data_IF_399368392623
#
_entry.id   IF_399368392623
#
_cell.length_a   1.000
_cell.length_b   1.000
_cell.length_c   1.000
_cell.angle_alpha   90.00
_cell.angle_beta   90.00
_cell.angle_gamma   90.00
#
_symmetry.space_group_name_H-M   'P 1'
#
loop_
_entity.id
_entity.type
_entity.pdbx_description
1 polymer ?
#
# COMPACT_ATOMS: atom_id res chain seq x y z
N UNK A 1 -7.60 16.26 11.67
CA UNK A 1 -6.65 15.52 13.20
C UNK A 1 -5.15 15.46 12.75
N UNK A 2 -4.46 15.62 13.56
CA UNK A 2 -2.81 15.09 13.23
C UNK A 2 -2.67 13.95 13.11
N UNK A 3 -2.31 13.70 11.34
CA UNK A 3 -2.05 12.44 11.20
C UNK A 3 -1.36 11.12 11.91
N UNK A 4 -0.60 11.74 13.04
CA UNK A 4 0.19 10.84 13.58
C UNK A 4 -0.75 10.37 14.57
N UNK A 5 -1.72 11.43 15.35
CA UNK A 5 -2.81 10.48 16.24
C UNK A 5 -3.50 9.56 15.82
N UNK A 6 -4.08 9.86 14.50
CA UNK A 6 -4.65 8.64 13.69
C UNK A 6 -3.56 7.40 13.50
N UNK A 7 -2.89 7.19 13.23
CA UNK A 7 -1.79 6.35 13.25
C UNK A 7 -1.49 5.37 14.63
N UNK A 8 -1.22 6.50 15.74
CA UNK A 8 -1.39 6.02 17.43
C UNK A 8 -2.09 5.26 17.62
N UNK A 9 -3.59 5.68 17.25
CA UNK A 9 -4.86 5.06 17.19
C UNK A 9 -5.20 3.74 16.78
N UNK A 10 -4.53 3.57 15.32
CA UNK A 10 -4.38 2.42 14.47
C UNK A 10 -3.51 1.04 14.81
N UNK A 11 -2.56 1.54 15.26
CA UNK A 11 -1.47 0.76 16.04
C UNK A 11 -2.47 0.60 17.69
N UNK A 12 -2.61 1.32 18.33
CA UNK A 12 -3.38 0.47 19.47
C UNK A 12 -4.38 -0.75 19.21
N UNK A 13 -5.38 -0.06 18.42
CA UNK A 13 -6.22 -1.05 18.03
C UNK A 13 -5.84 -2.72 17.48
N UNK A 14 -4.75 -2.30 16.87
CA UNK A 14 -4.29 -3.75 16.15
C UNK A 14 -3.09 -4.74 16.64
N UNK A 15 -2.43 -3.91 17.75
CA UNK A 15 -1.16 -4.46 18.34
C UNK A 15 -1.83 -3.69 20.09
N UNK A 16 -2.68 -4.25 20.40
CA UNK A 16 -2.91 -3.25 21.94
C UNK A 16 -2.29 -3.94 23.12
N UNK A 17 -1.18 -5.08 23.22
CA UNK A 17 -0.36 -5.15 23.96
C UNK A 17 1.01 -4.68 24.08
N UNK A 18 1.20 -3.75 22.67
CA UNK A 18 2.25 -2.98 22.43
C UNK A 18 2.16 -1.62 23.10
N UNK A 19 3.34 -0.52 24.00
CA UNK A 19 2.35 0.68 24.15
C UNK A 19 3.03 1.50 23.28
N UNK A 20 2.16 2.26 23.33
CA UNK A 20 1.59 3.37 22.05
C UNK A 20 2.93 4.39 22.52
N UNK A 21 3.98 4.34 23.40
CA UNK A 21 5.21 5.17 23.30
C UNK A 21 6.32 4.38 22.95
N UNK A 22 6.29 3.57 22.46
CA UNK A 22 7.38 2.73 22.12
C UNK A 22 7.60 2.52 21.11
N UNK A 23 6.74 3.07 20.31
CA UNK A 23 7.07 3.24 18.22
C UNK A 23 7.81 3.50 17.43
N UNK A 24 8.85 3.27 17.12
CA UNK A 24 9.57 4.08 16.20
C UNK A 24 8.74 4.25 14.66
N UNK A 25 8.72 5.78 14.79
CA UNK A 25 7.86 6.00 13.07
C UNK A 25 8.85 6.79 12.63
N UNK A 26 9.22 6.41 11.40
CA UNK A 26 10.06 7.46 10.31
C UNK A 26 9.29 7.13 9.17
N UNK A 27 9.49 8.70 8.42
CA UNK A 27 9.03 8.66 6.81
C UNK A 27 9.70 7.80 6.13
N UNK A 28 9.34 7.52 4.79
CA UNK A 28 9.69 6.93 4.06
C UNK A 28 9.91 7.24 2.68
N UNK A 29 11.07 7.93 2.08
CA UNK A 29 11.10 8.27 0.93
C UNK A 29 10.26 7.54 -0.42
N UNK A 30 8.83 8.39 -0.50
CA UNK A 30 8.33 7.89 -1.62
C UNK A 30 7.38 8.93 -2.35
N UNK A 31 7.01 8.82 -3.86
CA UNK A 31 6.91 9.94 -4.92
C UNK A 31 5.13 10.54 -4.07
N UNK A 32 4.47 9.88 -2.95
CA UNK A 32 3.44 10.49 -2.72
C UNK A 32 3.81 10.78 -0.82
N UNK A 33 4.80 10.59 -0.44
CA UNK A 33 5.24 10.75 0.71
C UNK A 33 4.10 10.20 2.07
N UNK A 34 3.47 9.42 1.82
CA UNK A 34 2.29 8.92 2.32
C UNK A 34 2.69 7.57 3.13
N UNK A 35 3.67 7.22 3.01
CA UNK A 35 4.36 6.15 3.82
C UNK A 35 5.28 6.40 4.82
N UNK A 36 4.81 5.66 5.88
CA UNK A 36 5.90 5.71 7.04
C UNK A 36 6.64 4.01 7.64
N UNK A 37 7.88 4.21 7.61
CA UNK A 37 8.27 3.10 8.65
C UNK A 37 7.79 2.85 10.18
N UNK A 38 7.27 1.52 10.29
CA UNK A 38 6.99 1.78 11.80
C UNK A 38 7.69 0.68 12.68
N UNK A 39 8.20 0.52 13.53
CA UNK A 39 9.10 -0.38 14.86
C UNK A 39 8.77 -0.35 16.21
N UNK A 40 8.64 -1.55 16.48
CA UNK A 40 8.60 -2.25 17.99
C UNK A 40 8.64 -3.12 18.29
N UNK A 41 9.80 -3.58 18.92
CA UNK A 41 9.68 -4.70 20.18
C UNK A 41 9.55 -6.01 18.88
N UNK A 42 10.60 -5.88 17.54
CA UNK A 42 10.58 -7.09 16.69
C UNK A 42 9.19 -7.00 15.62
N UNK A 43 8.69 -6.22 15.89
CA UNK A 43 7.33 -5.87 14.94
C UNK A 43 7.70 -4.68 14.27
N UNK A 44 7.92 -5.54 12.83
CA UNK A 44 8.48 -4.28 11.58
C UNK A 44 7.39 -4.40 10.76
N UNK A 45 6.99 -2.59 10.15
CA UNK A 45 5.44 -2.05 9.57
C UNK A 45 5.86 -1.51 8.76
N UNK A 46 5.37 -1.21 7.75
CA UNK A 46 4.87 -0.02 6.89
C UNK A 46 3.24 0.50 6.65
N UNK A 47 3.44 1.58 7.31
CA UNK A 47 2.16 2.54 7.47
C UNK A 47 1.68 3.00 6.33
N UNK A 48 0.63 3.15 5.67
CA UNK A 48 0.34 3.52 4.13
C UNK A 48 -1.03 4.31 4.75
N UNK A 49 -1.11 6.03 4.84
CA UNK A 49 -2.17 6.77 5.21
C UNK A 49 -3.67 6.79 3.88
N UNK A 50 -4.58 6.95 4.16
CA UNK A 50 -5.71 7.33 3.25
C UNK A 50 -5.39 8.81 3.22
N UNK A 51 -5.01 9.90 2.24
CA UNK A 51 -5.17 10.75 2.25
C UNK A 51 -6.32 11.64 0.89
N UNK A 52 -6.89 13.08 0.86
CA UNK A 52 -7.58 13.69 -0.17
C UNK A 52 -7.05 13.40 -1.27
N UNK A 53 -5.95 13.47 -1.20
CA UNK A 53 -4.75 13.71 -2.63
C UNK A 53 -4.86 12.67 -3.17
N UNK A 54 -4.06 11.12 -2.63
CA UNK A 54 -4.15 9.63 -2.96
C UNK A 54 -6.03 9.46 -3.28
N UNK A 55 -6.93 9.88 -2.57
CA UNK A 55 -8.17 9.31 -2.95
C UNK A 55 -8.89 9.93 -4.45
N UNK A 56 -8.05 11.58 -4.41
CA UNK A 56 -8.59 11.99 -5.96
C UNK A 56 -7.75 11.67 -7.22
N UNK A 57 -6.75 10.87 -6.97
CA UNK A 57 -5.85 9.88 -7.48
C UNK A 57 -6.50 8.63 -8.46
N UNK A 58 -7.66 8.23 -7.36
CA UNK A 58 -8.78 6.88 -7.37
C UNK A 58 -7.83 5.88 -5.65
N UNK A 59 -6.70 5.55 -5.63
CA UNK A 59 -6.12 4.95 -4.60
C UNK A 59 -7.26 5.10 -3.69
N UNK A 60 -7.65 4.08 -3.03
CA UNK A 60 -8.06 3.39 -1.84
C UNK A 60 -7.84 2.58 -1.25
N UNK A 61 -7.02 2.80 0.22
CA UNK A 61 -5.97 1.97 1.45
C UNK A 61 -7.49 0.87 1.49
N UNK A 62 -8.65 1.30 1.97
CA UNK A 62 -9.57 0.09 1.80
C UNK A 62 -9.59 -1.12 1.49
N UNK A 63 -9.30 -0.68 0.00
CA UNK A 63 -9.43 -1.65 -1.41
C UNK A 63 -8.31 -2.26 -1.42
N UNK A 64 -7.17 -1.63 -1.38
CA UNK A 64 -6.21 -2.19 -1.42
C UNK A 64 -5.89 -3.15 0.04
N UNK A 65 -6.21 -2.85 1.11
CA UNK A 65 -6.16 -4.20 2.20
C UNK A 65 -7.33 -5.13 1.79
N UNK A 66 -8.50 -4.92 1.72
CA UNK A 66 -9.32 -6.16 0.90
C UNK A 66 -8.46 -6.92 -0.12
N UNK A 67 -7.77 -6.53 -0.91
CA UNK A 67 -6.86 -6.84 -2.48
C UNK A 67 -5.72 -7.67 -1.50
N UNK A 68 -5.07 -7.21 -0.81
CA UNK A 68 -3.54 -7.94 -0.33
C UNK A 68 -4.07 -8.75 0.68
N UNK A 69 -5.63 -8.69 1.52
CA UNK A 69 -5.94 -9.76 2.27
C UNK A 69 -6.16 -11.50 1.20
N UNK A 70 -6.84 -11.08 0.14
CA UNK A 70 -7.34 -11.73 -0.87
C UNK A 70 -5.87 -12.89 -1.25
N UNK A 71 -5.04 -12.11 -1.51
CA UNK A 71 -3.59 -12.31 -1.79
C UNK A 71 -3.04 -13.17 -0.86
N UNK A 72 -3.21 -13.18 0.63
CA UNK A 72 -2.10 -13.08 1.48
C UNK A 72 -2.09 -14.83 1.45
N UNK A 73 -2.37 -15.80 0.64
CA UNK A 73 -2.18 -17.21 1.05
C UNK A 73 -1.46 -17.35 -0.33
N UNK A 74 -1.16 -16.02 -1.37
CA UNK A 74 -0.33 -16.53 -2.99
C UNK A 74 1.26 -16.39 -2.22
N UNK A 75 1.14 -15.92 -1.65
CA UNK A 75 3.07 -15.79 -1.22
C UNK A 75 3.59 -14.48 -2.05
N UNK A 76 2.78 -13.53 -3.09
CA UNK A 76 2.89 -12.56 -3.73
C UNK A 76 2.87 -11.24 -3.17
N UNK A 77 1.82 -11.15 -2.19
CA UNK A 77 1.94 -9.71 -1.32
C UNK A 77 1.87 -9.63 -0.14
N UNK A 78 2.41 -8.63 0.38
CA UNK A 78 2.90 -8.25 1.77
C UNK A 78 1.59 -8.52 2.54
N UNK A 79 1.84 -9.26 3.94
CA UNK A 79 0.44 -9.63 4.82
C UNK A 79 0.08 -8.10 5.61
N UNK A 80 -1.23 -8.03 6.01
CA UNK A 80 -2.12 -7.08 6.04
C UNK A 80 -2.10 -6.89 7.48
N UNK A 81 -1.13 -6.28 8.47
CA UNK A 81 -1.30 -6.05 9.79
C UNK A 81 -2.93 -5.91 10.33
N UNK A 82 -3.47 -4.74 9.87
CA UNK A 82 -4.47 -4.07 9.92
C UNK A 82 -4.91 -3.02 8.85
N UNK A 83 -6.28 -2.18 9.33
CA UNK A 83 -6.79 -1.13 8.05
C UNK A 83 -7.94 -0.66 9.03
N UNK A 84 -7.26 1.09 9.63
CA UNK A 84 -8.43 1.45 10.99
C UNK A 84 -7.41 3.22 10.79
N UNK A 85 -8.69 3.89 11.09
CA UNK A 85 -8.16 5.42 11.24
C UNK A 85 -8.08 5.94 9.77
N UNK A 86 -8.17 5.46 8.84
CA UNK A 86 -7.31 5.98 7.45
C UNK A 86 -6.20 5.61 7.02
N UNK A 87 -6.06 4.64 8.05
CA UNK A 87 -4.23 4.23 8.14
C UNK A 87 -4.23 2.41 7.51
N UNK A 88 -3.75 2.07 6.64
CA UNK A 88 -3.23 0.83 6.32
C UNK A 88 -1.48 0.40 7.03
N UNK A 89 -1.86 -0.64 7.78
CA UNK A 89 -0.36 -1.18 8.37
C UNK A 89 -0.23 -2.86 7.78
N UNK A 90 0.53 -2.70 6.94
CA UNK A 90 1.69 -4.23 6.14
C UNK A 90 2.42 -4.57 7.04
N UNK A 91 2.78 -6.03 6.82
CA UNK A 91 4.07 -6.27 7.63
C UNK A 91 5.06 -5.62 6.80
N UNK A 92 6.40 -5.71 7.19
CA UNK A 92 7.53 -5.27 6.61
C UNK A 92 8.14 -6.78 5.52
N UNK A 93 8.42 -6.58 4.47
CA UNK A 93 8.65 -7.77 3.24
C UNK A 93 10.00 -7.62 3.66
N UNK A 94 10.89 -8.22 4.30
CA UNK A 94 12.26 -8.44 4.21
C UNK A 94 12.77 -8.48 2.58
N UNK A 95 14.09 -7.82 2.64
CA UNK A 95 14.93 -8.22 0.88
C UNK A 95 14.93 -7.25 0.55
N UNK A 96 16.00 -6.69 -0.52
CA UNK A 96 16.60 -5.24 -1.44
C UNK A 96 15.51 -5.53 -2.71
N UNK A 97 15.92 -3.72 -2.75
CA UNK A 97 15.32 -3.96 -4.38
C UNK A 97 16.56 -4.40 -5.10
N UNK A 98 15.80 -5.46 -6.05
CA UNK A 98 16.35 -5.73 -7.38
C UNK A 98 16.96 -4.51 -8.44
N UNK A 99 18.88 -4.32 -8.39
CA UNK A 99 18.87 -3.46 -9.28
C UNK A 99 18.34 -3.75 -10.79
N UNK A 100 18.54 -2.29 -11.42
CA UNK A 100 18.02 -2.45 -13.06
C UNK A 100 18.76 -3.98 -13.63
N UNK A 101 19.85 -3.75 -13.32
CA UNK A 101 21.16 -5.01 -14.10
C UNK A 101 20.52 -6.10 -14.14
N UNK A 102 20.21 -6.69 -12.95
CA UNK A 102 19.65 -8.18 -12.17
C UNK A 102 18.32 -7.98 -13.11
N UNK A 103 17.20 -7.24 -13.35
CA UNK A 103 15.95 -7.41 -13.88
C UNK A 103 16.08 -7.63 -15.29
N UNK A 104 17.46 -7.45 -16.05
CA UNK A 104 17.34 -7.89 -17.63
C UNK A 104 18.31 -9.01 -17.53
N UNK A 105 18.85 -9.59 -16.88
CA UNK A 105 19.48 -11.01 -17.21
C UNK A 105 18.59 -12.08 -17.08
N UNK A 106 19.09 -12.76 -18.63
CA UNK A 106 18.57 -13.95 -19.24
C UNK A 106 17.70 -15.04 -18.41
N UNK A 107 18.81 -15.42 -17.47
CA UNK A 107 18.21 -16.18 -16.04
C UNK A 107 16.88 -15.76 -15.35
N UNK A 108 17.44 -14.35 -15.09
CA UNK A 108 15.99 -13.67 -14.19
C UNK A 108 14.72 -13.44 -14.83
N UNK A 109 14.60 -13.44 -16.13
CA UNK A 109 13.26 -13.38 -17.05
C UNK A 109 12.64 -13.93 -16.63
N UNK A 110 12.47 -15.55 -17.04
CA UNK A 110 11.66 -16.47 -16.80
C UNK A 110 11.25 -16.76 -15.11
N UNK A 111 11.73 -16.34 -14.14
CA UNK A 111 11.63 -16.54 -12.65
C UNK A 111 10.62 -15.13 -12.48
N UNK A 112 10.65 -13.90 -13.23
CA UNK A 112 10.02 -12.52 -13.02
C UNK A 112 8.49 -13.22 -13.94
N UNK A 113 8.17 -13.79 -15.17
CA UNK A 113 7.25 -14.11 -15.92
C UNK A 113 6.81 -15.27 -15.40
N UNK A 114 7.24 -16.17 -14.33
CA UNK A 114 6.23 -17.06 -13.80
C UNK A 114 5.47 -16.90 -12.78
N UNK A 115 6.38 -15.79 -11.95
CA UNK A 115 5.86 -14.57 -10.76
C UNK A 115 4.81 -13.82 -11.30
N UNK A 116 4.77 -12.76 -12.43
CA UNK A 116 3.78 -12.65 -12.93
C UNK A 116 2.42 -13.09 -13.56
N UNK A 117 2.61 -14.48 -14.07
CA UNK A 117 1.66 -15.38 -14.37
C UNK A 117 0.90 -15.89 -13.34
N UNK A 118 1.62 -16.23 -11.95
CA UNK A 118 0.83 -16.84 -10.71
C UNK A 118 0.15 -15.86 -10.35
N UNK A 119 0.25 -14.46 -10.41
CA UNK A 119 -0.33 -12.92 -10.07
C UNK A 119 -1.34 -13.26 -11.28
N UNK A 120 -1.55 -13.49 -12.30
CA UNK A 120 -2.29 -13.21 -12.97
C UNK A 120 -3.54 -14.14 -13.17
N UNK A 121 -2.92 -15.38 -12.60
CA UNK A 121 -4.08 -16.41 -12.39
C UNK A 121 -4.30 -16.31 -10.47
N UNK A 122 -4.21 -15.44 -9.81
CA UNK A 122 -4.82 -15.35 -8.64
C UNK A 122 -6.30 -14.86 -9.59
N UNK A 123 -7.34 -15.58 -8.04
CA UNK A 123 -8.83 -15.05 -7.98
C UNK A 123 -9.12 -13.71 -8.41
N UNK A 124 -10.09 -13.55 -9.14
CA UNK A 124 -10.37 -12.14 -9.83
C UNK A 124 -10.98 -11.18 -7.91
N UNK A 125 -10.71 -10.27 -7.85
CA UNK A 125 -10.77 -9.24 -6.75
C UNK A 125 -12.21 -8.97 -6.52
N UNK A 126 -12.86 -9.03 -7.58
CA UNK A 126 -14.46 -8.85 -7.65
C UNK A 126 -15.00 -7.17 -7.18
N UNK A 127 -13.83 -6.06 -7.70
CA UNK A 127 -13.69 -4.69 -8.10
C UNK A 127 -13.72 -4.43 -9.12
N UNK A 128 -15.09 -3.86 -9.23
CA UNK A 128 -15.43 -3.10 -10.54
C UNK A 128 -14.82 -1.70 -10.67
N UNK A 129 -13.97 -1.61 -11.83
CA UNK A 129 -13.19 -0.52 -11.82
C UNK A 129 -14.31 0.90 -12.66
N UNK A 130 -14.99 1.23 -12.39
CA UNK A 130 -16.15 2.67 -12.17
C UNK A 130 -15.46 3.51 -13.21
N UNK A 131 -14.69 3.71 -14.47
CA UNK A 131 -13.69 3.54 -15.34
C UNK A 131 -14.41 5.06 -15.86
N UNK A 132 -15.61 4.94 -16.07
CA UNK A 132 -16.08 6.14 -16.57
C UNK A 132 -16.24 7.51 -15.47
N UNK A 133 -16.80 7.33 -14.30
CA UNK A 133 -16.97 8.39 -13.56
C UNK A 133 -15.32 8.56 -12.31
N UNK A 134 -14.61 7.49 -12.81
CA UNK A 134 -13.05 7.98 -12.73
C UNK A 134 -12.73 9.23 -13.75
N UNK A 135 -12.87 8.64 -15.38
CA UNK A 135 -12.43 9.58 -16.40
C UNK A 135 -13.08 10.96 -16.03
N UNK A 136 -14.16 11.14 -15.53
CA UNK A 136 -14.93 12.55 -15.08
C UNK A 136 -14.72 13.04 -14.38
N UNK A 137 -14.14 12.50 -13.12
CA UNK A 137 -13.71 13.06 -12.12
C UNK A 137 -12.15 13.63 -11.79
N UNK A 138 -11.62 13.16 -12.77
CA UNK A 138 -10.10 13.29 -13.40
C UNK A 138 -10.34 14.37 -14.17
N UNK A 139 -11.29 14.43 -15.32
CA UNK A 139 -11.15 15.64 -16.45
C UNK A 139 -11.96 16.71 -15.24
N UNK A 140 -12.52 16.58 -14.05
CA UNK A 140 -12.94 17.81 -13.18
C UNK A 140 -11.94 18.44 -12.44
N UNK A 141 -10.83 17.33 -12.42
CA UNK A 141 -9.73 18.09 -11.56
C UNK A 141 -8.16 18.30 -12.75
N UNK A 142 -8.22 17.93 -13.39
CA UNK A 142 -7.72 18.55 -14.58
C UNK A 142 -7.77 20.04 -14.62
N UNK A 143 -6.55 20.84 -14.64
CA UNK A 143 -6.38 22.19 -15.10
C UNK A 143 -7.26 22.82 -16.08
N UNK A 144 -7.52 23.51 -15.62
CA UNK A 144 -8.48 24.21 -16.43
C UNK A 144 -8.16 25.03 -17.73
N UNK A 145 -6.69 25.36 -17.68
CA UNK A 145 -5.58 25.63 -18.83
C UNK A 145 -5.43 24.54 -19.58
N UNK A 146 -5.41 23.06 -19.20
CA UNK A 146 -5.26 22.29 -19.96
C UNK A 146 -6.00 21.07 -20.45
N UNK A 147 -7.04 21.74 -20.57
CA UNK A 147 -8.78 21.25 -21.34
C UNK A 147 -8.91 21.99 -22.77
N UNK A 148 -8.54 22.93 -23.35
CA UNK A 148 -8.49 23.56 -24.60
C UNK A 148 -6.80 23.45 -25.07
#
# INVERSE_FOLDING_TARGET
>A
MSSNRALLLCLAEHFPALPAAGWTIRPLNGLTRESVSIEQKGVSLIGRAQTVHSADIGVSRQKEARILHRLRDSGLAPRVAGFSHGWLLLYRVEGETLPPERIQQPDFIPQLAALVSNLHNQPLTGYRLPLKAQADRHFHLTDKRRRT
#
